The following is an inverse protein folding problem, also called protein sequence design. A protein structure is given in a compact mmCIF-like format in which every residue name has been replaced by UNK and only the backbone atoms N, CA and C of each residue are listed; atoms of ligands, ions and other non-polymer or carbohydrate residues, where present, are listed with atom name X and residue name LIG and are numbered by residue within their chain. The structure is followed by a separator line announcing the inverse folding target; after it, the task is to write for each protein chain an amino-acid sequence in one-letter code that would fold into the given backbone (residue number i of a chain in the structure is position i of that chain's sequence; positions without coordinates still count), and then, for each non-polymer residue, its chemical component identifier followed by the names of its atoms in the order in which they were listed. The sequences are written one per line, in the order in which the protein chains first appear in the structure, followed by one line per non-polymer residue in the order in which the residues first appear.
data_IF_237695344835
#
_entry.id   IF_237695344835
#
_cell.length_a   1.000
_cell.length_b   1.000
_cell.length_c   1.000
_cell.angle_alpha   90.00
_cell.angle_beta   90.00
_cell.angle_gamma   90.00
#
_symmetry.space_group_name_H-M   'P 1'
#
loop_
_entity.id
_entity.type
_entity.pdbx_description
1 polymer ?
#
# COMPACT_ATOMS: atom_id res chain seq x y z
N UNK A 1 18.45 -42.29 -19.53
CA UNK A 1 19.04 -40.77 -19.26
C UNK A 1 20.47 -40.46 -18.97
N UNK A 2 21.00 -41.08 -18.12
CA UNK A 2 22.35 -41.30 -17.79
C UNK A 2 23.53 -41.44 -18.47
N UNK A 3 23.31 -42.46 -19.19
CA UNK A 3 24.12 -42.95 -20.50
C UNK A 3 24.28 -42.31 -21.78
N UNK A 4 23.23 -41.33 -22.12
CA UNK A 4 23.20 -40.07 -23.17
C UNK A 4 23.67 -39.03 -22.64
N UNK A 5 23.27 -38.34 -21.65
CA UNK A 5 24.36 -37.52 -20.59
C UNK A 5 25.96 -37.85 -20.90
N UNK A 6 26.05 -38.96 -20.64
CA UNK A 6 27.37 -39.18 -20.53
C UNK A 6 28.22 -39.26 -22.03
N UNK A 7 27.52 -39.92 -22.83
CA UNK A 7 27.93 -39.73 -24.46
C UNK A 7 28.19 -38.31 -24.59
N UNK A 8 27.47 -37.30 -24.43
CA UNK A 8 27.40 -36.20 -24.94
C UNK A 8 28.22 -35.29 -24.15
N UNK A 9 28.75 -35.62 -23.00
CA UNK A 9 29.80 -35.06 -21.98
C UNK A 9 31.19 -35.01 -22.94
N UNK A 10 31.34 -36.68 -23.19
CA UNK A 10 32.52 -37.33 -23.89
C UNK A 10 32.95 -36.52 -25.43
N UNK A 11 31.58 -36.39 -25.98
CA UNK A 11 31.80 -35.71 -27.38
C UNK A 11 32.17 -34.35 -27.16
N UNK A 12 31.81 -33.72 -26.26
CA UNK A 12 31.81 -31.99 -25.88
C UNK A 12 33.72 -32.05 -25.20
N UNK A 13 33.83 -33.05 -24.75
CA UNK A 13 35.17 -32.69 -23.86
C UNK A 13 36.07 -33.39 -25.57
N UNK A 14 35.33 -34.68 -26.48
CA UNK A 14 36.59 -34.29 -27.61
C UNK A 14 36.41 -33.31 -28.96
N UNK A 15 35.17 -32.37 -28.90
CA UNK A 15 35.38 -31.44 -29.23
C UNK A 15 36.42 -30.25 -29.04
N UNK A 16 36.91 -30.20 -27.72
CA UNK A 16 37.67 -29.46 -26.36
C UNK A 16 36.76 -28.48 -26.60
N UNK A 17 35.53 -27.82 -26.48
CA UNK A 17 34.71 -27.35 -26.16
C UNK A 17 34.35 -26.86 -24.26
N UNK A 18 35.17 -27.35 -23.87
CA UNK A 18 35.99 -27.40 -22.54
C UNK A 18 36.57 -25.75 -22.51
N UNK A 19 37.60 -26.01 -23.32
CA UNK A 19 39.10 -25.09 -23.64
C UNK A 19 38.50 -23.42 -24.36
N UNK A 20 37.44 -23.48 -25.21
CA UNK A 20 37.06 -23.02 -25.55
C UNK A 20 36.92 -21.17 -24.73
N UNK A 21 37.39 -20.19 -25.11
CA UNK A 21 37.67 -19.15 -24.59
C UNK A 21 36.00 -18.40 -24.09
N UNK A 22 35.23 -18.82 -24.61
CA UNK A 22 33.43 -18.85 -24.33
C UNK A 22 33.09 -19.61 -23.17
N UNK A 23 33.49 -20.63 -23.29
CA UNK A 23 33.42 -21.36 -22.03
C UNK A 23 33.77 -21.19 -20.72
N UNK A 24 34.90 -21.04 -20.55
CA UNK A 24 35.93 -20.76 -20.05
C UNK A 24 35.39 -19.28 -19.21
N UNK A 25 34.77 -18.37 -19.68
CA UNK A 25 34.36 -17.15 -19.45
C UNK A 25 33.02 -17.68 -18.77
N UNK A 26 31.99 -18.08 -19.24
CA UNK A 26 30.36 -19.03 -18.67
C UNK A 26 31.30 -19.68 -17.57
N UNK A 27 31.95 -20.26 -17.59
CA UNK A 27 32.20 -21.42 -16.10
C UNK A 27 32.51 -20.48 -15.25
N UNK A 28 34.06 -19.06 -15.06
CA UNK A 28 33.59 -18.27 -14.39
C UNK A 28 32.97 -17.32 -13.85
N UNK A 29 31.88 -17.03 -14.43
CA UNK A 29 30.44 -15.96 -14.45
C UNK A 29 29.64 -17.22 -13.27
N UNK A 30 29.77 -18.42 -14.20
CA UNK A 30 28.95 -19.35 -13.06
C UNK A 30 29.31 -19.86 -11.73
N UNK A 31 30.96 -20.12 -11.53
CA UNK A 31 31.77 -19.98 -10.22
C UNK A 31 31.29 -19.12 -9.78
N UNK A 32 31.36 -17.91 -9.90
CA UNK A 32 31.53 -16.52 -9.22
C UNK A 32 29.67 -16.23 -8.55
N UNK A 33 29.00 -16.83 -9.76
CA UNK A 33 27.63 -16.68 -8.98
C UNK A 33 27.47 -17.48 -7.68
N UNK A 34 27.93 -18.91 -7.97
CA UNK A 34 27.79 -19.69 -7.11
C UNK A 34 28.68 -19.53 -5.69
N UNK A 35 29.43 -18.79 -5.70
CA UNK A 35 30.09 -18.41 -4.68
C UNK A 35 29.81 -17.41 -3.69
N UNK A 36 29.17 -16.07 -4.37
CA UNK A 36 28.56 -15.29 -4.13
C UNK A 36 26.96 -16.21 -3.04
N UNK A 37 26.32 -16.93 -3.98
CA UNK A 37 25.22 -17.28 -3.24
C UNK A 37 25.47 -18.46 -1.75
N UNK A 38 26.33 -18.87 -2.03
CA UNK A 38 26.72 -19.81 -1.07
C UNK A 38 27.34 -18.99 0.13
N UNK A 39 28.22 -17.71 -0.04
CA UNK A 39 28.48 -16.40 0.92
C UNK A 39 27.44 -16.18 1.90
N UNK A 40 26.19 -15.84 0.84
CA UNK A 40 25.33 -15.49 1.83
C UNK A 40 24.48 -16.38 2.23
N UNK A 41 24.14 -17.71 1.84
CA UNK A 41 23.55 -18.75 2.50
C UNK A 41 24.63 -19.49 3.79
N UNK A 42 25.82 -19.20 3.72
CA UNK A 42 26.55 -19.10 4.84
C UNK A 42 26.63 -18.08 6.04
N UNK A 43 26.45 -16.80 5.57
CA UNK A 43 26.20 -15.77 6.27
C UNK A 43 24.76 -16.04 7.04
N UNK A 44 23.91 -15.97 6.42
CA UNK A 44 22.40 -16.42 6.94
C UNK A 44 22.49 -17.39 7.63
N UNK A 45 22.89 -18.58 7.97
CA UNK A 45 23.23 -19.69 9.01
C UNK A 45 23.76 -18.91 10.30
N UNK A 46 24.51 -18.60 10.27
CA UNK A 46 25.62 -17.87 10.98
C UNK A 46 25.14 -16.86 11.71
N UNK A 47 24.03 -16.04 11.23
CA UNK A 47 23.41 -14.68 11.56
C UNK A 47 21.74 -15.18 11.10
N UNK A 48 21.26 -15.97 12.29
CA UNK A 48 19.77 -16.25 11.47
C UNK A 48 19.29 -14.70 12.49
N UNK A 49 17.77 -14.43 11.36
CA UNK A 49 17.21 -13.41 11.66
C UNK A 49 16.43 -13.97 13.02
N UNK A 50 16.14 -13.40 14.11
CA UNK A 50 15.55 -13.49 15.22
C UNK A 50 14.26 -13.43 15.29
N UNK A 51 13.09 -14.04 16.29
CA UNK A 51 12.25 -13.76 16.63
C UNK A 51 12.06 -11.92 17.23
N UNK A 52 12.94 -11.80 17.70
CA UNK A 52 13.09 -10.23 18.62
C UNK A 52 13.50 -9.46 17.26
N UNK A 53 13.92 -9.64 16.74
CA UNK A 53 14.42 -8.66 15.26
C UNK A 53 12.90 -8.66 14.43
N UNK A 54 12.39 -9.57 14.47
CA UNK A 54 10.87 -9.76 13.76
C UNK A 54 9.82 -8.90 14.47
N UNK A 55 9.43 -9.18 15.74
CA UNK A 55 8.91 -8.60 16.44
C UNK A 55 8.90 -6.81 16.19
N UNK A 56 10.44 -6.59 16.03
CA UNK A 56 10.89 -4.55 16.50
C UNK A 56 10.24 -4.38 15.40
N UNK A 57 10.46 -5.25 14.03
CA UNK A 57 10.05 -5.14 12.50
C UNK A 57 8.39 -4.71 12.55
N UNK A 58 7.80 -5.29 12.79
CA UNK A 58 6.77 -5.48 13.31
C UNK A 58 6.03 -4.31 13.81
N UNK A 59 6.58 -4.07 14.97
CA UNK A 59 6.05 -3.04 15.66
C UNK A 59 6.81 -1.49 15.01
N UNK A 60 7.08 -1.11 14.46
CA UNK A 60 8.05 -0.30 13.52
C UNK A 60 6.99 -0.02 12.42
N UNK A 61 6.61 -0.92 12.06
CA UNK A 61 5.39 -1.16 11.09
C UNK A 61 4.49 -0.27 11.40
N UNK A 62 3.74 -0.94 12.50
CA UNK A 62 2.22 -1.11 13.06
C UNK A 62 2.55 0.42 13.14
N UNK A 63 3.53 1.17 13.97
CA UNK A 63 3.40 2.69 14.61
C UNK A 63 3.45 3.48 12.62
N UNK A 64 4.19 2.93 12.13
CA UNK A 64 4.48 3.47 10.66
C UNK A 64 2.99 3.60 9.47
N UNK A 65 2.53 2.80 10.10
CA UNK A 65 1.16 2.38 9.24
C UNK A 65 0.05 3.23 10.05
N UNK A 66 0.55 3.69 10.98
CA UNK A 66 -0.69 5.01 11.80
C UNK A 66 -1.57 4.10 12.31
N UNK A 67 -1.27 3.20 13.20
CA UNK A 67 -2.15 2.27 14.13
C UNK A 67 -3.40 3.62 14.89
N UNK A 68 -3.82 4.24 13.98
CA UNK A 68 -4.75 5.31 14.32
C UNK A 68 -6.35 5.03 13.76
N UNK A 69 -7.04 6.14 14.27
CA UNK A 69 -8.42 6.32 14.03
C UNK A 69 -8.21 5.61 11.91
N UNK A 70 -9.29 5.31 11.80
CA UNK A 70 -9.98 5.20 10.32
C UNK A 70 -11.33 6.23 10.37
N UNK A 71 -11.29 6.92 9.41
CA UNK A 71 -12.12 7.69 9.26
C UNK A 71 -13.47 7.17 7.66
N UNK A 72 -14.56 6.91 7.99
CA UNK A 72 -15.82 6.76 6.65
C UNK A 72 -16.00 8.06 6.77
N UNK A 73 -15.69 8.65 6.11
CA UNK A 73 -16.39 10.56 5.41
C UNK A 73 -17.20 9.84 4.46
N UNK A 74 -18.34 10.96 3.61
CA UNK A 74 -18.84 11.28 2.53
C UNK A 74 -18.53 12.87 2.21
N UNK A 75 -17.97 13.27 0.97
CA UNK A 75 -18.00 14.09 0.73
C UNK A 75 -18.78 14.77 -0.57
N UNK A 76 -18.77 15.41 -1.23
CA UNK A 76 -19.35 16.49 -1.85
C UNK A 76 -18.78 17.63 -3.06
N UNK A 77 -17.86 17.09 -4.28
CA UNK A 77 -16.77 18.24 -4.68
C UNK A 77 -17.70 19.06 -5.45
N UNK A 78 -17.52 20.07 -5.44
CA UNK A 78 -17.98 21.09 -6.45
C UNK A 78 -16.91 22.18 -7.07
N UNK A 79 -16.94 23.03 -7.99
CA UNK A 79 -16.07 23.84 -8.77
C UNK A 79 -16.30 24.65 -8.25
N UNK A 80 -16.98 25.58 -7.35
CA UNK A 80 -17.37 26.55 -7.24
C UNK A 80 -17.91 26.71 -5.62
N UNK A 81 -17.36 27.49 -5.00
CA UNK A 81 -17.37 28.13 -3.16
C UNK A 81 -19.03 28.32 -3.08
N UNK A 82 -19.16 28.97 -3.93
CA UNK A 82 -21.07 29.36 -3.78
C UNK A 82 -21.84 28.17 -4.31
N UNK A 83 -21.46 27.34 -5.08
CA UNK A 83 -22.02 25.89 -5.33
C UNK A 83 -22.44 24.83 -4.04
N UNK A 84 -21.17 25.16 -3.40
CA UNK A 84 -20.53 24.36 -1.81
C UNK A 84 -21.65 24.54 -0.66
N UNK A 85 -21.38 25.96 -0.85
CA UNK A 85 -22.05 27.19 0.23
C UNK A 85 -24.14 26.60 0.00
N UNK A 86 -24.69 26.50 -1.55
CA UNK A 86 -25.60 26.47 -1.77
C UNK A 86 -26.27 25.06 -1.06
N UNK A 87 -25.19 24.25 -1.12
CA UNK A 87 -26.03 22.35 -1.20
C UNK A 87 -25.66 22.39 0.22
N UNK A 88 -24.42 22.77 1.34
CA UNK A 88 -24.69 22.98 2.77
C UNK A 88 -26.06 23.31 3.24
N UNK A 89 -26.23 25.16 2.25
CA UNK A 89 -27.71 25.16 3.17
C UNK A 89 -29.33 24.22 2.51
N UNK A 90 -29.16 23.81 1.52
CA UNK A 90 -30.28 22.22 0.96
C UNK A 90 -30.02 21.24 2.20
N UNK A 91 -28.72 20.77 2.70
CA UNK A 91 -28.81 19.95 3.25
C UNK A 91 -29.24 20.09 5.22
N UNK A 92 -28.69 21.67 5.75
CA UNK A 92 -29.47 22.22 6.44
C UNK A 92 -30.61 22.27 6.45
N UNK A 93 -31.71 22.57 5.48
CA UNK A 93 -32.66 22.22 5.16
C UNK A 93 -33.38 21.22 5.46
N UNK A 94 -32.85 20.02 5.17
CA UNK A 94 -33.17 18.82 5.07
C UNK A 94 -33.03 17.89 4.20
N UNK A 95 -32.69 17.96 3.08
CA UNK A 95 -32.23 17.90 1.68
C UNK A 95 -31.16 16.57 1.99
N UNK A 96 -31.14 15.07 1.70
CA UNK A 96 -30.11 14.36 1.59
C UNK A 96 -28.87 14.16 0.90
N UNK A 97 -27.73 14.43 1.83
CA UNK A 97 -26.31 14.98 1.42
C UNK A 97 -26.06 13.57 0.50
N UNK A 98 -26.73 12.28 0.56
CA UNK A 98 -26.10 11.15 -0.77
C UNK A 98 -26.89 11.58 -1.65
N UNK A 99 -28.54 12.30 -1.80
CA UNK A 99 -28.74 12.42 -3.53
C UNK A 99 -28.21 13.71 -4.14
N UNK A 100 -28.15 14.64 -2.92
CA UNK A 100 -27.35 16.23 -3.11
C UNK A 100 -25.77 15.36 -3.69
N UNK A 101 -24.88 14.36 -3.41
CA UNK A 101 -23.64 14.05 -4.06
C UNK A 101 -23.52 13.25 -4.64
N UNK A 102 -24.84 12.39 -5.81
CA UNK A 102 -25.12 11.60 -7.00
C UNK A 102 -25.47 12.82 -7.93
N UNK A 103 -26.14 13.45 -7.97
CA UNK A 103 -26.95 14.85 -8.29
C UNK A 103 -25.55 15.92 -8.64
N UNK A 104 -24.70 16.51 -8.00
CA UNK A 104 -23.90 17.73 -8.00
C UNK A 104 -22.38 17.13 -7.81
N UNK A 105 -21.95 15.96 -7.01
CA UNK A 105 -20.96 16.09 -7.14
C UNK A 105 -19.96 15.79 -8.49
N UNK A 106 -18.37 16.26 -8.78
CA UNK A 106 -17.70 16.56 -9.71
C UNK A 106 -16.32 14.93 -9.05
N UNK A 107 -16.63 14.47 -8.26
CA UNK A 107 -16.10 13.49 -7.73
C UNK A 107 -16.71 11.52 -8.50
N UNK A 108 -15.53 11.61 -9.51
CA UNK A 108 -16.44 10.34 -10.45
C UNK A 108 -16.03 9.19 -9.50
N UNK A 109 -15.26 9.01 -8.69
CA UNK A 109 -14.95 7.90 -7.54
C UNK A 109 -15.89 7.68 -6.44
N UNK A 110 -16.73 8.74 -6.01
CA UNK A 110 -17.54 8.27 -4.70
C UNK A 110 -18.93 9.14 -5.14
N UNK A 111 -19.38 9.87 -6.44
CA UNK A 111 -20.39 10.67 -6.21
C UNK A 111 -21.65 9.66 -6.69
N UNK A 112 -21.43 8.70 -7.53
CA UNK A 112 -22.69 7.46 -7.58
C UNK A 112 -22.87 7.42 -6.35
N UNK A 113 -21.92 6.43 -5.44
CA UNK A 113 -22.56 6.36 -4.09
C UNK A 113 -22.80 7.53 -2.76
N UNK A 114 -23.09 8.27 -3.19
CA UNK A 114 -23.83 9.13 -2.65
C UNK A 114 -22.52 9.73 -1.69
N UNK A 115 -21.15 9.68 -2.31
CA UNK A 115 -19.97 10.87 -1.90
C UNK A 115 -19.25 9.85 -0.71
N UNK A 116 -19.73 8.56 -0.52
CA UNK A 116 -18.68 7.40 0.19
C UNK A 116 -17.66 6.92 0.15
N UNK A 117 -16.98 7.39 0.88
CA UNK A 117 -15.31 7.31 0.56
C UNK A 117 -14.86 5.92 1.59
N UNK A 118 -15.59 5.46 2.10
CA UNK A 118 -15.35 4.28 2.94
C UNK A 118 -14.49 4.40 3.84
N UNK A 119 -14.16 3.40 5.04
CA UNK A 119 -13.05 4.15 5.86
C UNK A 119 -11.90 3.58 5.19
N UNK A 120 -10.94 5.13 5.55
CA UNK A 120 -9.08 5.56 5.06
C UNK A 120 -8.92 6.20 6.48
N UNK A 121 -7.65 5.82 6.42
CA UNK A 121 -6.59 6.74 7.21
C UNK A 121 -6.69 8.34 7.04
N UNK A 122 -6.49 8.80 7.47
CA UNK A 122 -6.56 10.86 7.36
C UNK A 122 -5.42 11.28 6.09
N UNK A 123 -4.06 9.68 6.26
CA UNK A 123 -2.90 10.53 4.99
C UNK A 123 -2.96 10.02 4.07
N UNK A 124 -4.61 9.38 3.68
CA UNK A 124 -5.00 8.92 2.29
C UNK A 124 -5.78 10.29 1.39
N UNK A 125 -5.64 11.53 2.40
CA UNK A 125 -6.48 12.42 1.70
C UNK A 125 -5.51 13.67 1.22
N UNK A 126 -5.70 14.76 0.97
CA UNK A 126 -4.90 15.58 0.59
C UNK A 126 -4.83 17.07 2.13
N UNK A 127 -3.96 17.43 2.73
CA UNK A 127 -3.92 18.21 4.12
C UNK A 127 -5.35 18.67 3.97
N UNK A 128 -5.95 19.70 3.18
CA UNK A 128 -6.92 20.33 3.80
C UNK A 128 -8.24 19.89 4.18
N UNK A 129 -8.45 18.48 3.21
CA UNK A 129 -9.30 17.61 3.56
C UNK A 129 -9.64 17.05 4.90
N UNK A 130 -8.13 16.23 5.18
CA UNK A 130 -7.95 15.51 6.48
C UNK A 130 -8.43 16.39 7.40
N UNK A 131 -7.61 17.37 7.42
CA UNK A 131 -7.84 18.73 8.77
C UNK A 131 -9.38 18.94 8.66
N UNK A 132 -9.82 18.97 8.03
CA UNK A 132 -11.32 19.33 8.33
C UNK A 132 -12.42 18.23 8.60
N UNK A 133 -11.89 17.02 8.25
CA UNK A 133 -12.17 15.37 8.54
C UNK A 133 -12.39 14.85 9.80
N UNK A 134 -11.59 15.45 10.79
CA UNK A 134 -10.92 14.64 11.46
C UNK A 134 -11.53 15.80 12.93
N UNK A 135 -11.67 17.01 12.24
CA UNK A 135 -12.09 17.91 13.60
C UNK A 135 -13.96 17.51 13.53
N UNK A 136 -14.16 16.55 12.96
CA UNK A 136 -15.93 16.38 12.93
C UNK A 136 -16.11 15.65 13.95
N UNK A 137 -16.89 15.44 14.45
CA UNK A 137 -17.89 14.27 14.87
C UNK A 137 -18.87 13.19 14.42
N UNK A 138 -19.05 12.17 14.89
CA UNK A 138 -19.89 11.37 14.22
C UNK A 138 -21.22 11.92 13.83
N UNK A 139 -21.57 12.04 12.64
CA UNK A 139 -22.90 12.56 12.11
C UNK A 139 -22.99 14.10 11.41
N UNK A 140 -21.55 14.93 11.91
CA UNK A 140 -21.46 16.21 11.74
C UNK A 140 -20.43 16.47 10.02
N UNK A 141 -20.82 17.31 9.64
CA UNK A 141 -21.10 17.81 8.66
C UNK A 141 -20.12 18.91 8.22
N UNK A 142 -18.91 19.58 7.87
CA UNK A 142 -18.62 20.90 7.62
C UNK A 142 -20.05 22.04 7.47
N UNK A 143 -19.45 23.01 8.22
CA UNK A 143 -20.02 23.99 7.94
C UNK A 143 -19.67 25.04 7.34
N UNK A 144 -19.20 25.14 6.60
CA UNK A 144 -18.18 25.57 5.35
C UNK A 144 -17.52 25.04 4.38
N UNK A 145 -17.28 25.29 3.18
CA UNK A 145 -16.65 24.75 2.30
C UNK A 145 -15.20 24.66 2.34
N UNK A 146 -14.81 23.69 2.28
CA UNK A 146 -13.64 23.53 2.00
C UNK A 146 -12.46 23.12 1.19
N UNK A 147 -11.52 24.50 1.17
CA UNK A 147 -11.37 24.61 -0.71
C UNK A 147 -9.81 23.50 -0.63
N UNK A 148 -9.88 22.73 -1.54
CA UNK A 148 -8.46 22.11 -2.21
C UNK A 148 -7.72 22.32 -3.72
N UNK A 149 -7.00 21.68 -4.10
CA UNK A 149 -6.38 21.83 -5.46
C UNK A 149 -7.54 21.14 -6.18
N UNK A 150 -8.63 20.32 -5.66
CA UNK A 150 -9.66 19.52 -6.74
C UNK A 150 -10.84 20.87 -7.09
N UNK A 151 -10.92 21.61 -6.16
CA UNK A 151 -11.90 22.56 -5.85
C UNK A 151 -12.92 22.90 -4.62
N UNK A 152 -13.48 22.73 -4.44
CA UNK A 152 -14.51 22.82 -2.59
C UNK A 152 -15.41 21.63 -2.25
N UNK A 153 -14.95 20.96 -1.29
CA UNK A 153 -15.97 20.00 -0.98
C UNK A 153 -16.69 20.20 0.48
N UNK A 154 -18.11 19.47 0.74
CA UNK A 154 -18.54 19.29 2.02
C UNK A 154 -18.06 18.28 2.14
N UNK A 155 -17.97 17.79 3.84
CA UNK A 155 -17.73 16.24 4.09
C UNK A 155 -18.62 16.70 5.22
N UNK A 156 -19.00 15.45 5.19
CA UNK A 156 -19.89 14.49 6.64
C UNK A 156 -18.58 13.25 7.30
N UNK A 157 -18.94 13.27 8.46
CA UNK A 157 -18.33 12.18 8.90
C UNK A 157 -19.20 10.94 9.32
N UNK A 158 -19.23 9.79 8.57
CA UNK A 158 -20.38 8.87 8.84
C UNK A 158 -19.74 7.93 9.91
N UNK A 159 -18.82 8.01 10.38
CA UNK A 159 -18.28 6.32 11.36
C UNK A 159 -16.74 6.62 11.92
N UNK A 160 -16.22 6.14 12.81
CA UNK A 160 -15.22 6.05 12.78
C UNK A 160 -14.55 4.84 13.74
N UNK A 161 -13.14 4.04 12.86
CA UNK A 161 -13.19 3.02 13.70
C UNK A 161 -11.53 2.94 13.98
N UNK A 162 -11.04 2.22 15.32
CA UNK A 162 -9.57 1.55 15.07
C UNK A 162 -9.06 1.20 13.86
N UNK A 163 -8.11 1.53 13.14
CA UNK A 163 -7.41 1.14 12.12
C UNK A 163 -6.79 -0.63 12.75
N UNK A 164 -7.22 -1.31 11.87
CA UNK A 164 -6.94 -3.23 11.61
C UNK A 164 -5.65 -2.95 11.43
N UNK A 165 -4.71 -3.59 11.63
CA UNK A 165 -3.41 -3.99 11.56
C UNK A 165 -3.25 -5.45 11.50
N UNK A 166 -2.94 -6.14 10.80
CA UNK A 166 -2.81 -7.53 10.51
C UNK A 166 -1.86 -8.11 11.68
N UNK A 167 -2.62 -9.54 12.63
CA UNK A 167 -1.98 -10.01 13.84
C UNK A 167 -0.40 -10.07 13.14
N UNK A 168 0.40 -9.85 14.32
CA UNK A 168 2.16 -10.66 14.46
C UNK A 168 1.83 -11.74 13.41
N UNK A 169 1.10 -12.89 13.77
CA UNK A 169 1.26 -14.21 13.23
C UNK A 169 1.04 -14.00 11.89
N UNK A 170 0.25 -13.51 11.65
CA UNK A 170 -0.17 -13.37 10.40
C UNK A 170 0.59 -12.88 9.24
N UNK A 171 1.69 -12.04 9.95
CA UNK A 171 2.73 -11.53 8.84
C UNK A 171 4.34 -11.72 9.23
N UNK A 172 4.69 -12.39 10.33
CA UNK A 172 5.50 -12.76 10.69
C UNK A 172 6.95 -13.38 9.73
N UNK A 173 6.24 -14.88 8.98
CA UNK A 173 7.01 -15.04 8.00
C UNK A 173 7.01 -14.37 6.99
N UNK A 174 6.27 -13.57 6.54
CA UNK A 174 6.55 -12.43 5.67
C UNK A 174 7.86 -11.46 5.90
N UNK A 175 7.32 -10.85 7.30
CA UNK A 175 8.93 -10.06 7.81
C UNK A 175 9.92 -10.68 8.23
N UNK A 176 10.07 -12.04 8.31
CA UNK A 176 11.37 -13.14 8.61
C UNK A 176 12.28 -12.70 7.05
N UNK A 177 11.27 -13.50 6.23
CA UNK A 177 11.95 -13.40 4.82
C UNK A 177 12.39 -12.22 4.39
N UNK A 178 11.66 -11.05 4.51
CA UNK A 178 12.10 -9.43 3.90
C UNK A 178 13.69 -9.30 4.74
N UNK A 179 13.88 -9.70 6.06
CA UNK A 179 14.72 -9.64 6.80
C UNK A 179 16.22 -10.34 6.64
N UNK A 180 15.79 -11.53 5.91
CA UNK A 180 16.60 -12.61 5.32
C UNK A 180 17.33 -12.25 4.39
N UNK A 181 16.53 -11.27 3.05
CA UNK A 181 17.12 -10.62 1.73
C UNK A 181 18.27 -9.31 2.03
#
# INVERSE_FOLDING_TARGET
EVVLREMFMQEAEKRGIAATPAFKSQMEFARQTLLIRELFTDYQKKNPVTDAEVQAEYDKFKAQSGGGTEYRARHILVEKEDEAKALIAQIKGGAKFEDLAKKSSKDPGSGENGGDLDFANPSSYVPEFSQAMVKLTKGEMTETPVKSQFGFHIIRLDDTREAQFPGFDDVKGQIKQRLEQ
#
